data_IF_687201304674
#
_entry.id   IF_687201304674
#
_cell.length_a   1.000
_cell.length_b   1.000
_cell.length_c   1.000
_cell.angle_alpha   90.00
_cell.angle_beta   90.00
_cell.angle_gamma   90.00
#
_symmetry.space_group_name_H-M   'P 1'
#
loop_
_entity.id
_entity.type
_entity.pdbx_description
1 polymer ?
#
# COMPACT_ATOMS: atom_id res chain seq x y z
N UNK A 1 -5.43 4.71 -20.94
CA UNK A 1 -4.59 5.16 -19.99
C UNK A 1 -5.24 5.35 -18.37
N UNK A 2 -6.36 6.06 -18.25
CA UNK A 2 -7.28 6.04 -16.89
C UNK A 2 -7.39 4.42 -16.10
N UNK A 3 -7.61 3.50 -17.18
CA UNK A 3 -7.74 2.10 -16.79
C UNK A 3 -6.32 1.19 -16.04
N UNK A 4 -5.45 1.89 -16.27
CA UNK A 4 -4.18 1.68 -16.32
C UNK A 4 -3.72 1.84 -14.78
N UNK A 5 -3.59 2.89 -14.47
CA UNK A 5 -3.52 3.35 -13.45
C UNK A 5 -4.65 3.66 -12.46
N UNK A 6 -5.65 2.94 -12.42
CA UNK A 6 -6.53 2.40 -11.50
C UNK A 6 -6.01 0.80 -11.29
N UNK A 7 -5.98 -0.33 -12.03
CA UNK A 7 -5.08 -1.51 -11.66
C UNK A 7 -4.16 -0.75 -10.96
N UNK A 8 -3.14 -0.32 -11.77
CA UNK A 8 -1.61 -0.05 -11.08
C UNK A 8 -2.14 0.49 -9.33
N UNK A 9 -3.19 1.26 -8.86
CA UNK A 9 -3.21 1.95 -7.84
C UNK A 9 -3.90 0.91 -6.64
N UNK A 10 -5.04 0.29 -7.14
CA UNK A 10 -5.93 -1.38 -6.15
C UNK A 10 -4.80 -2.30 -6.43
N UNK A 11 -3.91 -2.73 -7.63
CA UNK A 11 -2.46 -3.89 -6.89
C UNK A 11 -1.65 -3.42 -6.15
N UNK A 12 -1.31 -1.84 -5.78
CA UNK A 12 -0.94 -1.34 -4.58
C UNK A 12 -1.18 -1.73 -3.64
N UNK A 13 -2.28 -1.24 -3.49
CA UNK A 13 -3.22 -1.32 -2.10
C UNK A 13 -3.38 -2.79 -1.68
N UNK A 14 -3.65 -3.56 -2.92
CA UNK A 14 -3.94 -5.21 -2.38
C UNK A 14 -2.41 -5.78 -1.71
N UNK A 15 -1.33 -5.04 -2.31
CA UNK A 15 -0.05 -5.51 -1.51
C UNK A 15 0.12 -4.80 -0.22
N UNK A 16 -0.18 -3.66 -0.31
CA UNK A 16 0.10 -2.96 0.96
C UNK A 16 -0.91 -3.82 1.99
N UNK A 17 -1.89 -4.13 1.43
CA UNK A 17 -3.04 -4.81 2.60
C UNK A 17 -2.63 -6.15 2.90
N UNK A 18 -2.16 -7.11 2.27
CA UNK A 18 -1.79 -7.90 2.18
C UNK A 18 -0.29 -8.17 3.26
N UNK A 19 0.66 -7.47 2.96
CA UNK A 19 2.19 -7.02 4.19
C UNK A 19 1.26 -6.80 5.14
N UNK A 20 0.64 -5.53 5.13
CA UNK A 20 -0.31 -5.49 6.77
C UNK A 20 -0.96 -6.32 7.35
N UNK A 21 -1.86 -6.84 6.79
CA UNK A 21 -2.71 -8.56 7.34
C UNK A 21 -1.52 -9.43 7.74
N UNK A 22 -0.75 -9.72 7.04
CA UNK A 22 0.03 -10.67 7.40
C UNK A 22 1.51 -10.37 8.63
N UNK A 23 1.49 -9.40 8.44
CA UNK A 23 2.35 -8.52 9.73
C UNK A 23 1.38 -8.95 10.94
N UNK A 24 0.09 -8.30 11.07
CA UNK A 24 -0.69 -8.54 12.07
C UNK A 24 -0.58 -9.95 12.44
N UNK A 25 -0.95 -10.72 11.82
CA UNK A 25 -0.83 -12.07 12.02
C UNK A 25 0.47 -12.79 12.83
N UNK A 26 1.27 -12.19 12.04
CA UNK A 26 2.78 -12.71 12.02
C UNK A 26 3.33 -12.16 14.08
N UNK A 27 3.09 -10.62 13.80
CA UNK A 27 3.29 -9.81 15.44
C UNK A 27 2.62 -9.25 16.06
N UNK A 28 1.01 -9.69 15.56
CA UNK A 28 0.37 -9.30 16.83
C UNK A 28 -0.61 -7.62 16.38
N UNK A 29 -1.24 -7.41 17.07
CA UNK A 29 -1.74 -5.52 17.38
C UNK A 29 -0.66 -5.38 18.03
N UNK A 30 0.63 -5.04 17.81
CA UNK A 30 1.65 -4.15 19.42
C UNK A 30 2.48 -3.51 18.52
N UNK A 31 3.23 -3.16 19.45
CA UNK A 31 4.39 -1.75 18.66
C UNK A 31 5.72 -1.98 17.85
N UNK A 32 5.28 -3.64 17.48
CA UNK A 32 5.80 -4.12 16.12
C UNK A 32 5.63 -3.71 15.34
N UNK A 33 4.39 -3.66 15.26
CA UNK A 33 3.30 -3.97 13.93
C UNK A 33 3.81 -2.91 12.90
N UNK A 34 4.15 -1.66 13.58
CA UNK A 34 4.22 -0.27 12.95
C UNK A 34 5.93 0.45 13.24
N UNK A 35 7.10 -0.41 13.75
CA UNK A 35 8.34 -0.23 13.28
C UNK A 35 8.37 0.18 11.94
N UNK A 36 8.61 1.23 11.90
CA UNK A 36 9.31 2.02 10.37
C UNK A 36 11.22 1.04 9.94
N UNK A 37 11.41 0.75 11.33
CA UNK A 37 13.08 -0.04 11.02
C UNK A 37 12.93 -1.37 10.35
N UNK A 38 11.62 -1.70 10.47
CA UNK A 38 11.72 -3.42 9.61
C UNK A 38 11.57 -3.09 8.35
N UNK A 39 12.01 -3.85 7.42
CA UNK A 39 12.03 -3.99 6.04
C UNK A 39 10.63 -4.24 5.41
N UNK A 40 9.70 -5.10 6.40
CA UNK A 40 8.16 -4.95 5.61
C UNK A 40 7.54 -4.15 5.70
N UNK A 41 7.24 -3.12 6.77
CA UNK A 41 7.01 -2.04 7.08
C UNK A 41 7.25 -1.09 5.93
N UNK A 42 8.21 -0.73 5.94
CA UNK A 42 8.89 0.43 4.39
C UNK A 42 8.41 -0.15 3.40
N UNK A 43 8.47 -1.45 3.55
CA UNK A 43 7.85 -2.02 1.65
C UNK A 43 6.44 -1.63 1.80
N UNK A 44 5.52 -2.31 2.30
CA UNK A 44 4.10 -1.91 2.85
C UNK A 44 3.64 -0.55 2.80
N UNK A 45 5.03 0.28 3.68
CA UNK A 45 4.37 2.00 3.36
C UNK A 45 5.30 2.30 1.69
N UNK A 46 6.12 1.72 1.09
CA UNK A 46 6.22 2.17 -0.07
C UNK A 46 5.03 1.89 -1.12
N UNK A 47 4.29 0.85 -0.77
CA UNK A 47 3.28 0.52 -2.07
C UNK A 47 2.02 1.17 -1.83
N UNK A 48 1.72 1.64 -0.50
CA UNK A 48 0.58 2.56 0.00
C UNK A 48 0.51 3.67 -0.37
N UNK A 49 2.31 4.46 -0.12
CA UNK A 49 2.22 5.53 -0.88
C UNK A 49 2.43 5.65 -2.15
N UNK A 50 3.04 4.80 -3.05
CA UNK A 50 2.60 4.22 -4.77
C UNK A 50 0.95 4.36 -4.70
N UNK A 51 0.10 3.77 -3.99
CA UNK A 51 -1.29 3.36 -4.31
C UNK A 51 -1.77 5.51 -4.35
N UNK A 52 -1.69 6.02 -3.43
CA UNK A 52 -2.19 7.08 -3.09
C UNK A 52 -1.58 8.36 -4.14
N UNK A 53 0.05 8.07 -4.89
CA UNK A 53 0.09 9.06 -6.01
C UNK A 53 -0.54 8.30 -7.08
N UNK A 54 -1.15 7.08 -7.51
CA UNK A 54 -1.33 6.64 -9.04
C UNK A 54 -2.74 6.93 -8.82
N UNK A 55 -3.62 6.67 -7.77
CA UNK A 55 -4.83 7.36 -7.61
C UNK A 55 -5.17 8.33 -7.86
N UNK A 56 -4.44 9.71 -7.27
CA UNK A 56 -4.31 11.03 -7.54
C UNK A 56 -4.40 11.18 -8.78
N UNK A 57 -3.44 10.57 -9.67
CA UNK A 57 -3.26 10.82 -10.77
C UNK A 57 -4.48 10.15 -11.86
N UNK A 58 -5.02 9.34 -11.40
CA UNK A 58 -6.13 8.22 -11.95
C UNK A 58 -6.90 9.53 -12.09
N UNK A 59 -7.20 10.37 -10.74
CA UNK A 59 -8.96 11.02 -10.43
C UNK A 59 -8.74 12.18 -11.14
N UNK A 60 -7.39 12.80 -11.44
CA UNK A 60 -6.97 14.01 -12.23
C UNK A 60 -6.96 13.97 -13.65
N UNK A 61 -6.79 12.38 -14.31
CA UNK A 61 -7.30 12.05 -15.67
C UNK A 61 -8.61 11.57 -16.07
N UNK A 62 -9.47 11.43 -14.80
CA UNK A 62 -10.76 10.88 -15.17
C UNK A 62 -12.06 12.34 -14.81
N UNK A 63 -11.35 13.43 -14.59
CA UNK A 63 -12.08 14.40 -14.21
C UNK A 63 -11.48 15.61 -15.43
#
# INVERSE_FOLDING_TARGET
MEQLFFIIAIASLGIAAVIFIGKILTEGLGGSTFKVSQKSVKVMLSFFALYVVTFAVYMFISN
#
